data_IF_323893574932
#
_entry.id   IF_323893574932
#
_cell.length_a   1.000
_cell.length_b   1.000
_cell.length_c   1.000
_cell.angle_alpha   90.00
_cell.angle_beta   90.00
_cell.angle_gamma   90.00
#
_symmetry.space_group_name_H-M   'P 1'
#
loop_
_entity.id
_entity.type
_entity.pdbx_description
1 polymer ?
#
# COMPACT_ATOMS: atom_id res chain seq x y z
N UNK A 1 2.49 23.90 1.69
CA UNK A 1 1.36 23.44 2.39
C UNK A 1 1.11 24.52 3.84
N UNK A 2 1.15 25.20 3.73
CA UNK A 2 0.44 26.01 5.21
C UNK A 2 -1.11 26.92 4.21
N UNK A 3 -0.94 27.04 3.57
CA UNK A 3 -1.69 28.08 2.65
C UNK A 3 -3.23 27.37 2.36
N UNK A 4 -3.13 25.97 2.42
CA UNK A 4 -4.22 25.66 3.00
C UNK A 4 -5.05 25.16 3.52
N UNK A 5 -3.75 25.31 4.87
CA UNK A 5 -3.98 24.78 6.53
C UNK A 5 -5.21 26.15 6.69
N UNK A 6 -3.95 27.46 6.64
CA UNK A 6 -4.68 28.60 6.71
C UNK A 6 -6.01 29.22 6.23
N UNK A 7 -6.13 28.39 4.83
CA UNK A 7 -7.84 28.47 4.61
C UNK A 7 -8.59 27.84 4.82
N UNK A 8 -8.22 26.80 5.25
CA UNK A 8 -9.30 25.48 5.83
C UNK A 8 -9.48 26.44 7.17
N UNK A 9 -8.67 27.12 8.02
CA UNK A 9 -9.26 27.84 9.51
C UNK A 9 -9.95 28.71 9.12
N UNK A 10 -9.49 29.60 8.61
CA UNK A 10 -9.92 30.89 7.95
C UNK A 10 -11.46 30.52 7.49
N UNK A 11 -12.28 29.37 6.59
CA UNK A 11 -13.07 28.74 6.26
C UNK A 11 -14.21 28.48 7.99
N UNK A 12 -13.35 27.45 8.40
CA UNK A 12 -14.11 27.27 9.78
C UNK A 12 -14.74 28.51 10.66
N UNK A 13 -13.88 29.09 10.61
CA UNK A 13 -13.71 30.55 11.56
C UNK A 13 -14.96 31.40 10.78
N UNK A 14 -15.29 31.79 9.64
CA UNK A 14 -16.16 32.29 9.06
C UNK A 14 -17.21 31.67 8.94
N UNK A 15 -17.63 29.82 8.90
CA UNK A 15 -18.52 29.07 9.49
C UNK A 15 -19.78 29.54 10.83
N UNK A 16 -18.57 29.52 11.64
CA UNK A 16 -19.01 29.59 13.23
C UNK A 16 -19.76 31.27 12.97
N UNK A 17 -18.94 32.08 12.82
CA UNK A 17 -19.63 33.24 12.78
C UNK A 17 -20.75 33.87 12.26
N UNK A 18 -21.08 33.28 11.51
CA UNK A 18 -22.54 33.31 10.68
C UNK A 18 -23.71 32.66 11.12
N UNK A 19 -23.68 31.29 11.21
CA UNK A 19 -24.32 30.49 12.44
C UNK A 19 -23.88 29.39 13.03
N UNK A 20 -23.56 29.56 14.19
CA UNK A 20 -22.86 28.73 15.23
C UNK A 20 -24.10 27.65 14.92
N UNK A 21 -25.14 27.30 15.25
CA UNK A 21 -26.09 26.15 15.47
C UNK A 21 -25.91 25.55 13.90
N UNK A 22 -26.00 26.50 12.48
CA UNK A 22 -25.86 25.30 10.98
C UNK A 22 -24.55 25.28 11.34
N UNK A 23 -23.39 25.54 11.37
CA UNK A 23 -22.33 25.02 11.50
C UNK A 23 -22.15 23.72 12.46
N UNK A 24 -22.44 23.46 13.36
CA UNK A 24 -22.74 22.20 14.63
C UNK A 24 -23.34 21.35 13.82
N UNK A 25 -24.32 21.63 13.36
CA UNK A 25 -25.53 20.86 12.29
C UNK A 25 -24.43 19.99 11.25
N UNK A 26 -23.73 20.69 10.66
CA UNK A 26 -22.92 20.39 9.32
C UNK A 26 -21.87 19.55 9.68
N UNK A 27 -21.21 20.14 10.55
CA UNK A 27 -20.08 19.17 11.28
C UNK A 27 -20.72 17.79 11.78
N UNK A 28 -21.74 17.54 12.54
CA UNK A 28 -22.42 16.36 12.80
C UNK A 28 -22.80 15.43 11.24
N UNK A 29 -23.41 15.95 10.64
CA UNK A 29 -23.88 15.35 9.70
C UNK A 29 -22.38 14.86 8.98
N UNK A 30 -21.29 15.57 8.58
CA UNK A 30 -20.41 15.05 7.87
C UNK A 30 -19.73 14.09 8.95
N UNK A 31 -19.48 14.06 10.26
CA UNK A 31 -18.84 12.92 10.82
C UNK A 31 -19.44 12.21 10.80
N UNK A 32 -21.06 11.61 10.92
CA UNK A 32 -21.61 10.54 10.57
C UNK A 32 -21.50 9.65 9.07
N UNK A 33 -21.58 10.64 8.58
CA UNK A 33 -21.28 10.15 6.73
C UNK A 33 -19.66 9.76 6.61
N UNK A 34 -19.13 10.57 6.82
CA UNK A 34 -17.64 9.74 7.27
C UNK A 34 -17.45 8.60 7.72
N UNK A 35 -17.98 8.70 9.03
CA UNK A 35 -17.89 7.50 10.28
C UNK A 35 -18.86 6.07 9.49
N UNK A 36 -19.82 6.35 8.77
CA UNK A 36 -20.56 5.32 7.76
C UNK A 36 -19.44 4.83 6.72
N UNK A 37 -19.24 5.29 6.12
CA UNK A 37 -18.32 5.50 4.54
C UNK A 37 -17.31 4.54 4.90
N UNK A 38 -16.35 4.89 6.38
CA UNK A 38 -15.07 4.18 7.30
C UNK A 38 -15.57 2.54 7.52
N UNK A 39 -16.91 2.72 8.29
CA UNK A 39 -16.95 1.20 8.57
C UNK A 39 -17.70 -0.14 7.99
N UNK A 40 -18.37 1.15 6.66
CA UNK A 40 -18.94 0.35 5.70
C UNK A 40 -17.87 -0.82 5.04
N UNK A 41 -17.15 0.13 4.18
CA UNK A 41 -15.96 -0.49 3.28
C UNK A 41 -16.47 -0.96 2.16
N UNK A 42 -17.85 -0.33 1.34
CA UNK A 42 -18.58 -0.65 0.38
C UNK A 42 -17.42 -1.27 -0.62
N UNK A 43 -16.91 -2.24 -1.19
CA UNK A 43 -16.62 -2.63 -2.20
C UNK A 43 -17.00 -2.00 -3.89
N UNK A 44 -17.06 -0.74 -3.81
CA UNK A 44 -16.93 0.07 -5.27
C UNK A 44 -15.79 -0.37 -5.73
N UNK A 45 -15.90 -0.41 -6.95
CA UNK A 45 -14.97 -0.96 -8.51
C UNK A 45 -14.41 0.98 -8.77
N UNK A 46 -14.76 2.13 -8.69
CA UNK A 46 -14.51 2.80 -9.44
C UNK A 46 -13.41 3.48 -8.42
N UNK A 47 -11.92 2.32 -8.15
CA UNK A 47 -10.58 2.65 -7.91
C UNK A 47 -10.35 3.45 -6.70
N UNK A 48 -9.57 2.85 -6.29
CA UNK A 48 -9.17 3.28 -4.75
C UNK A 48 -7.97 4.22 -4.79
N UNK A 49 -8.74 5.11 -4.49
CA UNK A 49 -7.77 6.75 -4.80
C UNK A 49 -6.27 6.61 -3.37
N UNK A 50 -6.61 5.50 -2.30
CA UNK A 50 -5.68 5.04 -1.50
C UNK A 50 -4.67 4.48 -1.95
N UNK A 51 -5.16 3.16 -2.53
CA UNK A 51 -3.98 2.46 -3.15
C UNK A 51 -3.16 2.88 -4.43
N UNK A 52 -4.18 4.09 -4.83
CA UNK A 52 -3.21 4.90 -6.08
C UNK A 52 -1.96 5.61 -5.40
N UNK A 53 -2.35 6.28 -4.08
CA UNK A 53 -2.00 7.16 -3.49
C UNK A 53 -0.61 6.21 -2.83
N UNK A 54 -0.83 5.11 -1.92
CA UNK A 54 0.17 3.98 -2.06
C UNK A 54 1.09 3.73 -2.72
N UNK A 55 0.51 3.57 -4.01
CA UNK A 55 1.64 3.06 -4.95
C UNK A 55 2.45 4.38 -5.46
N UNK A 56 1.96 5.48 -5.83
CA UNK A 56 2.81 6.86 -6.17
C UNK A 56 3.93 7.20 -4.82
N UNK A 57 3.00 6.96 -3.41
CA UNK A 57 4.35 7.14 -1.90
C UNK A 57 5.61 5.88 -2.29
N UNK A 58 4.96 5.10 -2.61
CA UNK A 58 6.01 3.98 -2.77
C UNK A 58 7.24 4.03 -3.84
N UNK A 59 6.43 4.47 -5.31
CA UNK A 59 7.30 4.85 -6.27
C UNK A 59 8.54 5.70 -5.88
N UNK A 60 8.34 6.96 -5.09
CA UNK A 60 8.75 8.07 -4.70
C UNK A 60 9.82 7.82 -3.80
N UNK A 61 9.17 6.66 -2.84
CA UNK A 61 10.41 6.62 -1.52
C UNK A 61 11.73 5.63 -2.36
N UNK A 62 11.19 4.56 -3.39
CA UNK A 62 12.36 3.85 -3.84
C UNK A 62 12.64 4.76 -5.06
N UNK A 63 12.35 5.95 -5.96
CA UNK A 63 13.71 6.65 -6.50
C UNK A 63 14.18 7.36 -5.55
N UNK A 64 13.69 7.87 -4.06
CA UNK A 64 14.58 8.32 -3.23
C UNK A 64 15.76 7.76 -2.44
N UNK A 65 15.26 6.12 -2.19
CA UNK A 65 16.23 5.27 -1.76
C UNK A 65 17.64 5.03 -2.89
N UNK A 66 17.15 5.44 -4.27
CA UNK A 66 18.16 4.96 -5.65
C UNK A 66 18.91 5.85 -5.06
N UNK A 67 18.79 7.24 -4.99
CA UNK A 67 19.48 8.64 -5.32
C UNK A 67 20.57 8.76 -3.80
N UNK A 68 20.35 7.95 -2.73
CA UNK A 68 20.86 8.22 -1.45
C UNK A 68 22.56 7.22 -1.50
N UNK A 69 22.96 7.49 -1.02
CA UNK A 69 24.44 6.57 -1.47
C UNK A 69 24.26 5.82 -0.46
N UNK A 70 24.52 4.53 -0.31
CA UNK A 70 24.96 2.98 0.19
C UNK A 70 25.79 3.47 1.44
N UNK A 71 25.96 4.43 2.19
CA UNK A 71 26.64 3.96 3.60
C UNK A 71 26.91 2.82 3.73
N UNK A 72 28.41 2.60 3.73
CA UNK A 72 29.30 1.16 4.66
C UNK A 72 28.51 0.78 5.79
N UNK A 73 28.69 1.36 6.40
CA UNK A 73 27.95 1.60 7.72
C UNK A 73 26.52 0.77 7.82
N UNK A 74 25.74 1.04 6.56
CA UNK A 74 24.04 0.98 6.62
C UNK A 74 23.77 -0.70 5.11
N UNK A 75 24.19 -1.55 5.65
CA UNK A 75 24.05 -2.88 4.66
C UNK A 75 22.97 -3.32 5.63
N UNK A 76 21.64 -3.71 4.30
CA UNK A 76 20.80 -3.52 4.06
C UNK A 76 20.75 -5.26 3.20
N UNK A 77 20.88 -6.77 3.77
CA UNK A 77 20.93 -7.80 2.61
C UNK A 77 19.27 -8.03 1.87
N UNK A 78 19.63 -8.15 0.74
CA UNK A 78 18.91 -8.26 0.17
C UNK A 78 18.90 -9.66 -0.42
N UNK A 79 17.82 -11.04 -0.15
CA UNK A 79 18.34 -11.91 -0.24
C UNK A 79 17.60 -12.92 -1.58
N UNK A 80 17.92 -13.45 -2.45
CA UNK A 80 17.29 -14.03 -3.56
C UNK A 80 17.62 -15.49 -3.61
N UNK A 81 16.10 -16.12 -3.02
CA UNK A 81 16.01 -17.87 -2.68
C UNK A 81 15.65 -18.08 -4.37
N UNK A 82 16.72 -19.07 -4.36
CA UNK A 82 16.73 -20.18 -5.63
C UNK A 82 16.22 -21.60 -5.13
N UNK A 83 14.86 -22.29 -5.29
CA UNK A 83 14.28 -23.03 -4.73
C UNK A 83 13.43 -23.90 -5.65
N UNK A 84 13.12 -24.61 -5.90
CA UNK A 84 12.09 -25.75 -6.28
C UNK A 84 10.55 -25.88 -4.98
N UNK A 85 9.59 -25.01 -5.83
CA UNK A 85 8.43 -24.84 -5.41
C UNK A 85 8.10 -25.99 -4.33
N UNK A 86 8.96 -27.44 -4.43
CA UNK A 86 8.17 -28.43 -3.46
C UNK A 86 9.17 -28.00 -2.18
N UNK A 87 10.36 -27.57 -2.02
CA UNK A 87 11.48 -27.30 -1.43
C UNK A 87 11.38 -26.03 -0.65
N UNK A 88 10.66 -25.68 0.69
CA UNK A 88 10.51 -24.46 1.88
C UNK A 88 11.74 -24.36 2.22
N UNK A 89 12.41 -25.26 2.75
CA UNK A 89 12.65 -24.70 4.20
C UNK A 89 13.93 -23.65 3.56
N UNK A 90 14.63 -23.11 2.71
CA UNK A 90 15.22 -22.49 2.30
C UNK A 90 14.94 -21.07 2.36
N UNK A 91 13.56 -21.25 1.73
CA UNK A 91 13.11 -19.98 1.97
C UNK A 91 12.48 -19.27 3.80
N UNK A 92 12.26 -20.16 3.93
CA UNK A 92 12.16 -20.17 6.06
C UNK A 92 13.39 -20.08 6.17
N UNK A 93 14.06 -20.61 6.10
CA UNK A 93 15.69 -20.40 6.44
C UNK A 93 16.55 -18.25 6.14
N UNK A 94 15.98 -18.17 4.98
CA UNK A 94 16.59 -17.06 4.39
C UNK A 94 15.39 -15.70 4.83
N UNK A 95 13.96 -16.71 5.85
CA UNK A 95 12.92 -15.66 6.52
C UNK A 95 13.46 -15.55 7.46
N UNK A 96 14.18 -16.55 8.29
CA UNK A 96 14.67 -16.62 9.68
C UNK A 96 16.36 -14.97 9.65
N UNK A 97 17.15 -15.37 8.28
CA UNK A 97 17.87 -14.62 8.35
C UNK A 97 17.59 -12.84 8.32
N UNK A 98 16.38 -12.58 7.77
CA UNK A 98 15.89 -11.24 7.03
C UNK A 98 15.16 -10.60 7.84
N UNK A 99 14.54 -11.36 8.56
CA UNK A 99 12.99 -11.19 9.89
C UNK A 99 12.19 -10.10 9.45
N UNK A 100 11.92 -10.05 8.09
CA UNK A 100 11.04 -9.15 7.73
C UNK A 100 11.31 -7.95 7.76
N UNK A 101 12.57 -7.56 7.96
CA UNK A 101 12.84 -6.60 7.38
C UNK A 101 14.15 -5.98 6.01
N UNK A 102 14.10 -7.09 5.29
CA UNK A 102 14.94 -6.71 3.84
C UNK A 102 14.13 -7.51 3.08
N UNK A 103 14.73 -7.29 1.61
CA UNK A 103 14.25 -7.63 0.86
C UNK A 103 14.29 -8.89 0.69
N UNK A 104 13.42 -10.24 0.67
CA UNK A 104 13.19 -11.23 -0.01
C UNK A 104 12.66 -11.75 -0.75
N UNK A 105 13.52 -12.58 -2.38
CA UNK A 105 12.43 -12.61 -3.43
C UNK A 105 12.95 -14.76 -3.40
N UNK A 106 11.39 -15.02 -3.48
CA UNK A 106 11.69 -16.67 -4.13
C UNK A 106 11.52 -16.76 -5.43
N UNK A 107 12.63 -17.38 -6.12
CA UNK A 107 12.95 -17.70 -7.84
C UNK A 107 12.45 -19.43 -7.50
N UNK A 108 11.66 -19.84 -8.41
CA UNK A 108 11.94 -20.91 -8.97
C UNK A 108 11.80 -20.91 -10.92
N UNK A 109 12.55 -22.10 -10.94
CA UNK A 109 13.09 -22.40 -12.52
C UNK A 109 11.74 -23.49 -12.48
N UNK A 110 10.68 -23.49 -13.77
CA UNK A 110 10.07 -24.20 -13.92
C UNK A 110 10.57 -24.87 -15.67
N UNK A 111 10.54 -25.60 -15.82
CA UNK A 111 11.47 -26.05 -17.63
C UNK A 111 9.81 -27.00 -17.86
N UNK A 112 9.05 -26.22 -17.94
CA UNK A 112 7.51 -26.72 -19.04
C UNK A 112 7.10 -25.38 -19.80
N UNK A 113 6.79 -26.28 -21.22
CA UNK A 113 6.25 -24.66 -22.02
C UNK A 113 5.57 -24.09 -21.72
N UNK A 114 5.37 -22.74 -21.73
CA UNK A 114 4.46 -21.80 -21.42
C UNK A 114 3.26 -21.98 -21.48
N UNK A 115 3.11 -22.24 -22.81
CA UNK A 115 1.36 -22.85 -23.36
C UNK A 115 0.80 -23.98 -21.89
N UNK A 116 1.27 -24.91 -22.11
CA UNK A 116 1.08 -25.85 -21.44
C UNK A 116 -0.14 -25.76 -20.26
N UNK A 117 0.48 -24.53 -19.41
CA UNK A 117 -0.09 -23.81 -17.86
C UNK A 117 -1.36 -23.16 -18.29
N UNK A 118 -1.55 -22.55 -19.30
CA UNK A 118 -3.05 -21.94 -19.33
C UNK A 118 -4.10 -23.19 -19.38
N UNK A 119 -4.10 -24.56 -20.14
CA UNK A 119 -4.49 -25.18 -20.11
C UNK A 119 -4.93 -25.70 -18.82
N UNK A 120 -4.02 -26.14 -17.93
CA UNK A 120 -3.74 -26.82 -16.60
C UNK A 120 -4.51 -25.80 -15.63
N UNK A 121 -4.29 -24.63 -15.60
CA UNK A 121 -5.23 -23.70 -14.94
C UNK A 121 -6.35 -23.62 -15.12
N UNK A 122 -6.92 -23.30 -16.65
CA UNK A 122 -8.59 -23.26 -17.09
C UNK A 122 -9.21 -24.17 -16.53
N UNK A 123 -8.39 -26.09 -16.48
CA UNK A 123 -8.85 -27.23 -16.42
C UNK A 123 -9.03 -27.02 -14.40
N UNK A 124 -8.81 -26.31 -13.57
CA UNK A 124 -8.80 -26.63 -12.49
C UNK A 124 -9.83 -25.36 -11.57
N UNK A 125 -10.18 -24.55 -12.81
CA UNK A 125 -11.34 -23.66 -12.36
C UNK A 125 -12.72 -23.89 -12.94
N UNK A 126 -12.78 -24.80 -13.74
CA UNK A 126 -14.43 -25.63 -13.99
C UNK A 126 -14.67 -26.32 -12.78
#
# INVERSE_FOLDING_TARGET
MYLSLFGAIVCVVIMFTMSWITALITFIVFLLIFGFLKYRKPDVNWGSSMHANHYKRTLKLMHKMHKEDDHVKNYRPQILVLSSSRRRDLTVFAHSITRGSALLMHATIQHDDPSSKVYSSTRETI
#
